data_IF_942893564532
#
_entry.id   IF_942893564532
#
_cell.length_a   1.000
_cell.length_b   1.000
_cell.length_c   1.000
_cell.angle_alpha   90.00
_cell.angle_beta   90.00
_cell.angle_gamma   90.00
#
_symmetry.space_group_name_H-M   'P 1'
#
loop_
_entity.id
_entity.type
_entity.pdbx_description
1 polymer ?
#
# COMPACT_ATOMS: atom_id res chain seq x y z
N UNK A 1 -9.40 2.45 -36.43
CA UNK A 1 -8.32 3.38 -35.53
C UNK A 1 -8.33 2.50 -33.78
N UNK A 2 -7.67 1.99 -33.38
CA UNK A 2 -7.53 1.62 -32.51
C UNK A 2 -6.76 2.11 -30.79
N UNK A 3 -8.17 2.37 -30.13
CA UNK A 3 -7.68 3.68 -29.30
C UNK A 3 -7.01 2.23 -27.92
N UNK A 4 -5.38 2.33 -28.14
CA UNK A 4 -4.70 1.80 -27.19
C UNK A 4 -4.75 2.77 -25.86
N UNK A 5 -5.47 2.73 -24.68
CA UNK A 5 -5.52 3.65 -23.59
C UNK A 5 -5.47 3.11 -22.37
N UNK A 6 -6.46 1.64 -22.31
CA UNK A 6 -6.51 1.25 -20.79
C UNK A 6 -4.87 1.00 -20.43
N UNK A 7 -4.55 2.08 -19.49
CA UNK A 7 -3.15 2.07 -18.81
C UNK A 7 -3.81 0.97 -17.59
N UNK A 8 -3.20 -0.66 -17.86
CA UNK A 8 -3.97 -1.58 -16.29
C UNK A 8 -2.01 -1.47 -15.48
N UNK A 9 -2.43 -0.09 -15.29
CA UNK A 9 -1.27 0.43 -14.13
C UNK A 9 -1.27 0.14 -13.13
N UNK A 10 -2.30 -1.00 -12.41
CA UNK A 10 -2.00 -1.80 -11.09
C UNK A 10 -1.55 -2.87 -11.66
N UNK A 11 -0.67 -3.09 -11.91
CA UNK A 11 0.29 -4.65 -11.75
C UNK A 11 0.13 -5.30 -10.37
N UNK A 12 -1.37 -5.97 -9.99
CA UNK A 12 -1.49 -6.15 -8.73
C UNK A 12 -1.54 -7.56 -8.90
N UNK A 13 0.09 -7.91 -8.24
CA UNK A 13 0.57 -9.01 -8.08
C UNK A 13 -0.06 -10.09 -6.83
N UNK A 14 -1.04 -10.26 -6.50
CA UNK A 14 -1.81 -10.44 -5.76
C UNK A 14 -1.71 -10.01 -4.31
N UNK A 15 -3.00 -9.46 -3.38
CA UNK A 15 -2.77 -9.19 -2.36
C UNK A 15 -3.26 -7.71 -1.82
N UNK A 16 -3.17 -7.66 -0.78
CA UNK A 16 -4.21 -6.57 -0.44
C UNK A 16 -3.49 -5.04 -0.79
N UNK A 17 -4.53 -4.27 -1.26
CA UNK A 17 -3.91 -2.84 -1.45
C UNK A 17 -4.80 -1.72 -0.20
N UNK A 18 -4.33 -1.25 0.58
CA UNK A 18 -4.88 -0.25 1.27
C UNK A 18 -4.58 1.56 1.20
N UNK A 19 -5.51 1.58 0.88
CA UNK A 19 -5.10 3.80 1.06
C UNK A 19 -5.50 3.98 2.22
N UNK A 20 -4.68 4.35 3.40
CA UNK A 20 -5.28 5.21 4.56
C UNK A 20 -4.42 6.78 4.58
N UNK A 21 -5.94 7.59 4.64
CA UNK A 21 -5.14 9.32 5.23
C UNK A 21 -4.98 8.93 6.42
N UNK A 22 -3.87 9.30 6.94
CA UNK A 22 -3.81 10.03 8.08
C UNK A 22 -4.15 11.44 8.38
N UNK A 23 -4.28 11.74 9.88
CA UNK A 23 -4.72 13.53 9.79
C UNK A 23 -3.27 14.19 10.19
N UNK A 24 -2.69 13.76 10.38
CA UNK A 24 -0.89 14.25 10.73
C UNK A 24 0.20 13.19 9.79
N UNK A 25 1.09 13.81 10.10
CA UNK A 25 2.67 13.06 9.27
C UNK A 25 2.48 11.54 9.25
N UNK A 26 2.34 10.46 8.48
CA UNK A 26 2.56 9.09 8.85
C UNK A 26 3.63 8.46 9.10
N UNK A 27 4.11 8.08 10.27
CA UNK A 27 4.80 7.27 10.55
C UNK A 27 5.15 5.87 10.11
N UNK A 28 5.28 5.47 8.83
CA UNK A 28 5.93 4.52 7.57
C UNK A 28 6.45 3.58 8.75
N UNK A 29 7.28 3.71 10.19
CA UNK A 29 8.35 2.92 10.70
C UNK A 29 7.34 2.08 11.48
N UNK A 30 6.47 3.05 12.33
CA UNK A 30 5.73 2.48 13.16
C UNK A 30 4.47 1.89 12.57
N UNK A 31 3.77 2.37 11.55
CA UNK A 31 2.77 1.16 10.49
C UNK A 31 3.37 0.48 10.24
N UNK A 32 4.56 -0.13 9.90
CA UNK A 32 5.45 -1.34 9.21
C UNK A 32 5.61 -2.18 10.30
N UNK A 33 5.70 -1.50 11.42
CA UNK A 33 5.84 -2.80 12.58
C UNK A 33 5.20 -2.87 13.56
N UNK A 34 3.66 -2.24 13.99
CA UNK A 34 2.59 -3.06 13.79
C UNK A 34 2.04 -3.82 13.18
N UNK A 35 2.48 -3.80 11.56
CA UNK A 35 1.94 -4.97 10.42
C UNK A 35 2.93 -5.72 10.56
N UNK A 36 3.91 -5.93 10.99
CA UNK A 36 4.64 -7.30 11.50
C UNK A 36 4.46 -7.95 12.70
N UNK A 37 4.14 -7.31 13.84
CA UNK A 37 3.25 -7.72 14.94
C UNK A 37 2.05 -8.08 15.00
N UNK A 38 1.02 -7.78 14.04
CA UNK A 38 0.06 -8.80 13.78
C UNK A 38 0.02 -9.72 12.96
N UNK A 39 1.30 -10.10 12.27
CA UNK A 39 1.26 -11.36 11.76
C UNK A 39 1.70 -11.16 9.94
N UNK A 40 1.58 -10.05 9.36
CA UNK A 40 1.77 -9.52 8.19
C UNK A 40 3.16 -9.94 7.62
N UNK A 41 3.47 -10.67 6.40
CA UNK A 41 4.91 -11.08 6.31
C UNK A 41 5.09 -9.95 5.14
N UNK A 42 6.01 -9.39 5.50
CA UNK A 42 7.09 -8.10 4.53
C UNK A 42 6.05 -7.12 4.23
N UNK A 43 5.30 -6.28 4.59
CA UNK A 43 4.07 -4.97 4.41
C UNK A 43 5.19 -4.50 3.67
N UNK A 44 4.66 -3.57 2.66
CA UNK A 44 5.17 -2.81 2.03
C UNK A 44 4.20 -1.41 2.11
N UNK A 45 5.07 -0.76 3.14
CA UNK A 45 4.75 0.60 3.56
C UNK A 45 4.43 1.87 2.71
N UNK A 46 4.63 2.80 1.63
CA UNK A 46 4.54 3.93 0.91
C UNK A 46 3.69 5.45 1.03
N UNK A 47 4.41 6.43 1.10
CA UNK A 47 3.55 7.22 1.03
C UNK A 47 2.96 7.49 -0.29
N UNK A 48 2.24 7.83 -0.45
CA UNK A 48 1.05 8.14 -1.64
C UNK A 48 0.53 9.22 -1.65
N UNK A 49 0.76 10.59 -2.52
CA UNK A 49 0.29 12.03 -2.53
C UNK A 49 1.20 12.80 -1.70
N UNK A 50 0.64 12.98 -0.49
CA UNK A 50 1.08 13.90 0.18
C UNK A 50 2.02 13.20 1.92
N UNK A 51 2.44 13.60 2.79
CA UNK A 51 3.25 13.21 4.00
C UNK A 51 1.99 12.08 4.97
N UNK A 52 0.84 12.52 4.98
CA UNK A 52 0.31 11.89 4.89
C UNK A 52 -0.66 10.85 4.69
N UNK A 53 -0.46 10.48 3.34
CA UNK A 53 -1.12 9.95 2.56
C UNK A 53 -0.06 8.25 2.46
N UNK A 54 -0.67 6.99 2.89
CA UNK A 54 -0.07 6.03 2.48
C UNK A 54 -0.75 5.13 2.43
N UNK A 55 0.22 4.33 1.67
CA UNK A 55 -0.37 2.96 0.59
C UNK A 55 0.46 1.65 1.48
N UNK A 56 -0.02 0.97 1.94
CA UNK A 56 -0.24 -0.73 2.31
C UNK A 56 -0.12 -1.35 1.68
N UNK A 57 0.40 -2.23 1.00
CA UNK A 57 0.36 -3.17 0.58
C UNK A 57 0.70 -4.80 0.96
N UNK A 58 -0.09 -5.62 1.12
CA UNK A 58 0.20 -6.77 2.22
C UNK A 58 0.39 -7.28 1.07
N UNK A 59 0.69 -9.06 1.61
CA UNK A 59 0.93 -10.27 0.55
C UNK A 59 -0.31 -11.57 1.06
N UNK A 60 -0.86 -11.95 0.59
CA UNK A 60 -2.30 -12.74 0.41
C UNK A 60 -1.38 -13.73 1.76
N UNK A 61 -2.01 -13.79 2.55
CA UNK A 61 -1.65 -14.81 4.04
C UNK A 61 -2.03 -16.15 3.05
N UNK A 62 -1.05 -17.11 3.43
CA UNK A 62 -0.96 -18.22 2.56
C UNK A 62 -1.75 -18.84 3.40
#
# INVERSE_FOLDING_TARGET
MVTRGLNFGLEFTGGDLLEISYAGEADLADIRTTLLEEGFENPLVQIFGTVSDVLIRLRPRK
#
